data_IF_729437320756
#
_entry.id   IF_729437320756
#
_cell.length_a   1.000
_cell.length_b   1.000
_cell.length_c   1.000
_cell.angle_alpha   90.00
_cell.angle_beta   90.00
_cell.angle_gamma   90.00
#
_symmetry.space_group_name_H-M   'P 1'
#
loop_
_entity.id
_entity.type
_entity.pdbx_description
1 polymer ?
#
# COMPACT_ATOMS: atom_id res chain seq x y z
N UNK A 1 6.44 14.32 -61.83
CA UNK A 1 6.76 13.91 -62.60
C UNK A 1 8.11 13.66 -63.16
N UNK A 2 8.45 12.56 -63.96
CA UNK A 2 9.97 12.01 -64.42
C UNK A 2 11.19 11.99 -63.70
N UNK A 3 11.54 10.93 -63.13
CA UNK A 3 12.52 9.97 -63.23
C UNK A 3 14.25 9.88 -63.18
N UNK A 4 15.33 9.52 -63.53
CA UNK A 4 16.17 9.18 -62.55
C UNK A 4 17.83 8.99 -63.32
N UNK A 5 18.73 9.19 -62.48
CA UNK A 5 19.98 8.91 -62.86
C UNK A 5 21.15 7.98 -62.44
N UNK A 6 20.94 6.44 -62.91
CA UNK A 6 21.94 5.49 -62.90
C UNK A 6 23.02 5.25 -63.42
N UNK A 7 24.30 5.10 -62.92
CA UNK A 7 25.42 4.57 -63.06
C UNK A 7 26.70 4.24 -62.15
N UNK A 8 26.42 2.47 -61.94
CA UNK A 8 27.68 1.54 -62.40
C UNK A 8 28.91 1.97 -61.99
N UNK A 9 29.43 0.99 -61.21
CA UNK A 9 30.30 0.07 -61.19
C UNK A 9 32.04 0.10 -61.64
N UNK A 10 32.58 -0.57 -61.21
CA UNK A 10 33.71 -1.25 -61.05
C UNK A 10 34.39 -1.59 -59.74
N UNK A 11 34.55 -3.33 -59.48
CA UNK A 11 35.41 -4.46 -60.23
C UNK A 11 37.03 -4.22 -59.74
N UNK A 12 38.06 -4.72 -58.80
CA UNK A 12 38.39 -6.26 -58.74
C UNK A 12 39.67 -5.54 -58.58
N UNK A 13 40.30 -6.58 -57.76
CA UNK A 13 40.64 -8.19 -57.55
C UNK A 13 41.58 -8.41 -56.53
N UNK A 14 42.05 -9.36 -55.70
CA UNK A 14 41.84 -10.72 -55.42
C UNK A 14 43.83 -10.42 -54.99
N UNK A 15 44.25 -11.15 -53.99
CA UNK A 15 44.79 -12.45 -54.04
C UNK A 15 45.71 -12.62 -52.28
N UNK A 16 44.71 -13.25 -51.31
CA UNK A 16 45.52 -14.96 -51.30
C UNK A 16 46.86 -15.35 -50.69
N UNK A 17 46.55 -15.72 -49.74
CA UNK A 17 47.56 -17.10 -49.21
C UNK A 17 47.94 -16.78 -48.00
N UNK A 18 47.80 -18.13 -47.54
CA UNK A 18 48.49 -19.01 -46.73
C UNK A 18 48.32 -19.34 -45.42
N UNK A 19 48.09 -20.57 -44.43
CA UNK A 19 48.07 -20.42 -43.07
C UNK A 19 49.51 -21.45 -42.92
N UNK A 20 49.32 -22.12 -41.54
CA UNK A 20 49.86 -21.73 -40.43
C UNK A 20 51.41 -22.43 -39.86
N UNK A 21 51.60 -22.24 -38.78
CA UNK A 21 52.27 -23.82 -37.82
C UNK A 21 52.05 -23.94 -36.59
N UNK A 22 52.12 -24.80 -35.81
CA UNK A 22 51.64 -25.61 -34.81
C UNK A 22 52.68 -25.35 -33.70
N UNK A 23 52.40 -26.29 -32.42
CA UNK A 23 53.35 -26.45 -31.61
C UNK A 23 53.91 -25.13 -30.43
N UNK A 24 53.88 -24.97 -29.26
CA UNK A 24 54.68 -25.95 -27.94
C UNK A 24 53.91 -26.14 -26.40
N UNK A 25 53.98 -27.38 -25.98
CA UNK A 25 53.70 -26.88 -24.56
C UNK A 25 54.25 -26.74 -23.05
N UNK A 26 53.64 -26.47 -22.45
CA UNK A 26 54.72 -26.05 -21.36
C UNK A 26 54.05 -26.25 -19.79
N UNK A 27 54.30 -27.43 -18.90
CA UNK A 27 54.78 -27.33 -17.61
C UNK A 27 53.91 -26.47 -16.76
N UNK A 28 53.03 -26.69 -16.32
CA UNK A 28 52.72 -25.92 -14.78
C UNK A 28 52.33 -27.54 -13.29
N UNK A 29 53.08 -27.50 -12.34
CA UNK A 29 53.56 -28.34 -11.46
C UNK A 29 52.12 -28.07 -10.42
N UNK A 30 52.17 -29.99 -9.78
CA UNK A 30 51.76 -29.65 -8.78
C UNK A 30 52.63 -29.08 -7.43
N UNK A 31 52.31 -28.84 -5.94
CA UNK A 31 52.27 -29.48 -4.96
C UNK A 31 51.52 -30.10 -4.02
N UNK A 32 51.68 -31.20 -3.73
CA UNK A 32 50.75 -32.06 -2.23
C UNK A 32 51.05 -31.73 -0.79
N UNK A 33 49.81 -31.94 -0.47
CA UNK A 33 50.44 -32.33 1.12
C UNK A 33 50.37 -31.25 2.12
N UNK A 34 49.22 -31.32 3.12
CA UNK A 34 49.10 -30.36 4.09
C UNK A 34 47.68 -31.35 4.95
N UNK A 35 48.04 -32.44 5.92
CA UNK A 35 47.19 -32.91 6.62
C UNK A 35 46.98 -32.21 7.74
N UNK A 36 45.84 -31.27 8.17
CA UNK A 36 45.07 -31.41 9.58
C UNK A 36 43.68 -31.70 9.89
N UNK A 37 43.58 -32.80 10.49
CA UNK A 37 42.38 -32.84 11.18
C UNK A 37 41.77 -31.80 12.46
N UNK A 38 40.19 -32.08 11.87
CA UNK A 38 39.55 -31.41 13.61
C UNK A 38 38.20 -31.91 13.21
N UNK A 39 37.86 -32.70 14.18
CA UNK A 39 36.60 -33.43 14.19
C UNK A 39 35.55 -32.35 14.82
N UNK A 40 34.63 -32.34 13.70
CA UNK A 40 33.37 -31.46 13.46
C UNK A 40 32.05 -32.54 13.79
N UNK A 41 31.49 -32.30 15.57
CA UNK A 41 30.85 -33.13 15.87
C UNK A 41 29.28 -32.91 14.68
N UNK A 42 28.92 -34.39 14.18
CA UNK A 42 27.28 -34.61 13.58
C UNK A 42 26.29 -34.09 14.91
N UNK A 43 25.61 -33.10 14.04
CA UNK A 43 24.39 -33.27 15.09
C UNK A 43 23.14 -34.26 14.28
N UNK A 44 22.80 -34.92 14.40
CA UNK A 44 21.14 -35.86 13.46
C UNK A 44 20.44 -35.22 13.75
N UNK A 45 19.56 -34.88 12.94
CA UNK A 45 18.11 -34.48 12.56
C UNK A 45 17.59 -35.30 13.76
N UNK A 46 16.56 -35.07 15.21
CA UNK A 46 15.51 -35.57 15.36
C UNK A 46 14.60 -34.76 14.86
N UNK A 47 13.53 -35.98 14.05
CA UNK A 47 12.34 -35.74 13.65
C UNK A 47 11.48 -35.78 14.80
N UNK A 48 10.76 -34.68 14.79
CA UNK A 48 9.55 -34.79 16.18
C UNK A 48 7.97 -35.43 15.05
N UNK A 49 7.42 -36.58 15.95
CA UNK A 49 6.33 -36.39 15.12
C UNK A 49 4.89 -35.73 14.96
N UNK A 50 4.18 -35.89 14.15
CA UNK A 50 2.75 -35.35 13.32
C UNK A 50 2.18 -36.00 14.65
N UNK A 51 0.79 -35.38 15.49
CA UNK A 51 0.11 -35.64 15.91
C UNK A 51 -1.22 -35.27 15.00
N UNK A 52 -1.62 -36.65 14.42
CA UNK A 52 -2.85 -36.82 13.83
C UNK A 52 -4.28 -36.67 14.95
N UNK A 53 -4.90 -36.00 14.97
CA UNK A 53 -6.14 -35.48 15.95
C UNK A 53 -7.60 -35.05 14.77
N UNK A 54 -8.25 -35.99 14.57
CA UNK A 54 -9.68 -35.65 14.28
C UNK A 54 -10.58 -34.65 15.09
N UNK A 55 -10.99 -34.14 14.31
CA UNK A 55 -12.43 -33.70 14.78
C UNK A 55 -13.56 -32.66 13.37
N UNK A 56 -14.01 -33.11 12.96
CA UNK A 56 -15.37 -33.21 12.51
C UNK A 56 -16.17 -31.81 13.06
N UNK A 57 -16.69 -30.89 12.70
CA UNK A 57 -17.66 -29.50 13.13
C UNK A 57 -18.09 -29.33 12.02
N UNK A 58 -19.48 -29.73 12.05
CA UNK A 58 -20.53 -29.36 10.81
C UNK A 58 -21.05 -28.25 11.08
N UNK A 59 -20.89 -26.64 10.46
CA UNK A 59 -22.30 -25.75 10.08
C UNK A 59 -23.21 -25.42 11.52
N UNK A 60 -22.96 -24.36 11.93
CA UNK A 60 -24.32 -23.69 12.25
C UNK A 60 -25.14 -23.08 10.86
N UNK A 61 -26.59 -23.52 11.03
CA UNK A 61 -27.39 -22.21 10.74
C UNK A 61 -28.66 -22.58 11.49
N UNK A 62 -29.32 -21.77 12.08
CA UNK A 62 -30.49 -21.76 12.87
C UNK A 62 -30.84 -20.49 12.54
N UNK A 63 -31.83 -20.20 11.80
CA UNK A 63 -32.07 -18.54 11.40
C UNK A 63 -33.30 -17.88 13.02
N UNK A 64 -32.67 -16.82 12.69
CA UNK A 64 -33.44 -16.02 13.91
C UNK A 64 -34.53 -15.37 13.08
N UNK A 65 -35.71 -15.26 13.30
CA UNK A 65 -36.66 -14.56 12.10
C UNK A 65 -36.86 -13.19 13.63
N UNK A 66 -36.42 -12.12 13.49
CA UNK A 66 -37.13 -10.96 14.01
C UNK A 66 -37.45 -9.86 13.48
N UNK A 67 -39.33 -9.93 14.46
CA UNK A 67 -40.20 -9.36 14.49
C UNK A 67 -39.90 -8.07 14.29
N UNK A 68 -40.70 -6.94 13.81
CA UNK A 68 -40.30 -5.77 13.87
C UNK A 68 -41.97 -5.35 14.55
N UNK A 69 -41.72 -4.10 15.34
CA UNK A 69 -42.70 -3.36 14.98
C UNK A 69 -42.41 -1.90 15.47
N UNK A 70 -42.47 -0.78 14.59
CA UNK A 70 -44.20 -0.51 15.69
C UNK A 70 -44.81 0.29 14.10
N UNK A 71 -46.15 0.81 14.38
CA UNK A 71 -46.58 2.67 13.22
C UNK A 71 -47.70 2.59 14.80
N UNK A 72 -47.37 3.91 15.02
CA UNK A 72 -48.06 4.50 16.33
C UNK A 72 -48.58 5.86 15.49
N UNK A 73 -50.54 5.89 15.16
CA UNK A 73 -50.56 6.68 14.55
C UNK A 73 -50.80 8.29 15.43
N UNK A 74 -50.87 9.01 14.47
CA UNK A 74 -50.82 10.47 15.15
C UNK A 74 -51.45 11.20 14.36
N UNK A 75 -52.97 12.00 14.43
CA UNK A 75 -53.97 13.16 13.83
C UNK A 75 -54.44 13.62 14.98
N UNK A 76 -54.33 14.94 14.93
CA UNK A 76 -54.83 16.14 15.73
C UNK A 76 -56.04 16.99 15.59
N UNK A 77 -57.02 17.28 16.09
CA UNK A 77 -58.29 18.25 15.64
C UNK A 77 -58.37 18.73 17.34
N UNK A 78 -57.84 19.95 17.33
CA UNK A 78 -58.78 21.13 17.68
C UNK A 78 -60.44 20.90 18.69
N UNK A 79 -60.50 22.07 19.26
CA UNK A 79 -61.53 22.78 19.72
C UNK A 79 -61.75 23.48 20.79
N UNK A 80 -61.01 25.05 20.52
CA UNK A 80 -62.30 26.23 20.72
C UNK A 80 -62.36 26.30 23.00
N UNK A 81 -61.84 27.52 23.23
CA UNK A 81 -62.13 28.77 23.51
C UNK A 81 -62.99 29.08 24.43
N UNK A 82 -62.61 29.54 25.44
CA UNK A 82 -63.80 30.43 26.22
C UNK A 82 -62.95 31.73 26.85
N UNK A 83 -64.07 32.83 26.87
CA UNK A 83 -63.72 34.27 27.06
C UNK A 83 -64.45 34.41 28.31
N UNK A 84 -63.73 35.54 29.77
CA UNK A 84 -64.96 36.16 30.35
C UNK A 84 -64.26 37.04 31.28
N UNK A 85 -64.36 37.69 32.02
CA UNK A 85 -63.65 38.92 32.08
C UNK A 85 -63.94 39.90 33.47
N UNK A 86 -62.85 40.74 33.09
CA UNK A 86 -62.62 42.13 34.82
C UNK A 86 -62.24 41.47 36.15
N UNK A 87 -61.11 42.60 36.27
CA UNK A 87 -61.30 43.68 37.25
C UNK A 87 -60.13 43.33 37.65
N UNK A 88 -59.77 45.38 37.77
CA UNK A 88 -58.66 46.33 38.34
C UNK A 88 -58.25 45.71 39.93
N UNK A 89 -56.67 45.78 40.17
CA UNK A 89 -56.23 46.85 40.95
C UNK A 89 -54.66 47.00 41.22
N UNK A 90 -54.42 47.69 41.58
CA UNK A 90 -53.29 48.79 41.62
C UNK A 90 -52.01 47.89 42.64
N UNK A 91 -51.09 47.37 42.59
CA UNK A 91 -49.71 47.86 43.55
C UNK A 91 -48.79 47.84 43.14
N UNK A 92 -48.52 49.01 42.98
CA UNK A 92 -46.95 49.53 42.92
C UNK A 92 -45.93 49.07 44.33
N UNK A 93 -44.76 48.11 43.78
CA UNK A 93 -43.58 47.90 44.39
C UNK A 93 -43.01 48.00 43.83
N UNK A 94 -41.49 48.85 44.02
CA UNK A 94 -40.07 48.91 43.13
C UNK A 94 -39.33 48.01 43.46
N UNK A 95 -38.68 47.31 42.78
CA UNK A 95 -37.77 46.38 42.82
C UNK A 95 -36.41 46.87 41.63
N UNK A 96 -35.67 47.86 41.60
CA UNK A 96 -34.46 47.67 41.15
C UNK A 96 -33.37 46.92 41.82
N UNK A 97 -32.78 46.02 40.66
CA UNK A 97 -31.52 45.35 41.15
C UNK A 97 -31.58 43.55 40.92
N UNK A 98 -30.76 43.63 39.41
CA UNK A 98 -30.16 42.05 39.43
C UNK A 98 -30.41 42.34 37.77
N UNK A 99 -29.54 42.87 37.08
CA UNK A 99 -29.22 42.64 35.20
C UNK A 99 -27.76 42.31 35.58
N UNK A 100 -27.12 42.55 36.58
CA UNK A 100 -25.78 42.46 36.25
C UNK A 100 -25.01 41.66 36.56
N UNK A 101 -25.49 40.18 36.38
CA UNK A 101 -25.16 39.27 37.24
C UNK A 101 -24.72 37.44 35.83
N UNK A 102 -25.77 38.09 34.98
CA UNK A 102 -26.17 37.04 33.70
C UNK A 102 -24.83 36.80 32.81
N UNK A 103 -24.45 37.64 32.57
CA UNK A 103 -23.01 37.91 31.16
C UNK A 103 -21.73 37.68 31.66
N UNK A 104 -21.73 36.76 33.19
CA UNK A 104 -20.63 36.44 33.78
C UNK A 104 -20.52 34.76 33.32
N UNK A 105 -21.85 34.05 33.60
CA UNK A 105 -21.79 32.89 33.37
C UNK A 105 -21.99 32.37 31.84
N UNK A 106 -22.43 33.32 30.94
CA UNK A 106 -22.42 32.34 29.59
C UNK A 106 -21.18 32.42 28.77
N UNK A 107 -20.14 33.74 29.14
CA UNK A 107 -18.84 33.60 28.73
C UNK A 107 -18.06 32.70 29.24
N UNK A 108 -18.05 32.19 30.56
CA UNK A 108 -17.45 31.00 30.68
C UNK A 108 -17.29 29.54 30.04
N UNK A 109 -19.21 29.62 30.15
CA UNK A 109 -19.31 27.74 28.99
C UNK A 109 -19.27 28.07 27.25
N UNK A 110 -19.02 29.67 27.04
CA UNK A 110 -18.49 29.56 25.44
C UNK A 110 -17.02 29.25 25.68
N UNK A 111 -16.35 29.38 26.55
CA UNK A 111 -14.84 29.55 26.37
C UNK A 111 -14.08 28.32 26.75
N UNK A 112 -15.33 26.97 27.61
CA UNK A 112 -15.17 25.43 27.88
C UNK A 112 -15.20 24.74 26.61
N UNK A 113 -16.18 25.26 25.72
CA UNK A 113 -16.51 24.61 24.67
C UNK A 113 -15.48 24.94 23.18
N UNK A 114 -14.47 25.73 23.56
CA UNK A 114 -13.25 25.79 22.87
C UNK A 114 -12.09 25.15 23.33
N UNK A 115 -12.15 24.58 23.89
CA UNK A 115 -10.76 24.22 24.87
C UNK A 115 -11.54 22.56 24.69
N UNK A 116 -11.69 22.12 23.42
CA UNK A 116 -11.09 20.99 23.19
C UNK A 116 -10.21 21.08 22.40
N UNK A 117 -9.20 21.50 23.04
CA UNK A 117 -7.75 21.21 22.22
C UNK A 117 -7.80 19.76 21.98
N UNK A 118 -7.49 19.78 20.66
CA UNK A 118 -7.96 18.34 19.83
C UNK A 118 -6.39 17.92 20.45
N UNK A 119 -6.15 17.11 21.13
CA UNK A 119 -4.89 16.53 21.79
C UNK A 119 -3.86 16.06 20.46
N UNK A 120 -2.78 17.06 20.17
CA UNK A 120 -2.51 16.86 18.45
C UNK A 120 -1.35 15.53 19.26
N UNK A 121 -2.04 14.73 18.55
CA UNK A 121 -1.62 13.14 18.96
C UNK A 121 -0.78 13.06 17.97
N UNK A 122 0.81 11.79 18.38
CA UNK A 122 1.81 11.49 17.84
C UNK A 122 0.96 9.63 16.78
N UNK A 123 1.28 9.78 16.15
CA UNK A 123 0.97 8.09 15.29
C UNK A 123 2.32 7.75 14.54
N UNK A 124 2.53 6.31 15.02
CA UNK A 124 3.76 5.59 14.18
C UNK A 124 2.90 5.13 12.96
N UNK A 125 3.95 5.30 12.22
CA UNK A 125 3.22 5.21 10.31
C UNK A 125 4.20 4.90 9.85
N UNK A 126 4.62 3.24 9.63
CA UNK A 126 5.19 2.34 8.87
C UNK A 126 5.17 3.36 7.26
N UNK A 127 6.25 3.10 6.46
CA UNK A 127 6.03 3.36 5.39
C UNK A 127 6.67 2.32 4.25
N UNK A 128 5.68 2.26 3.07
CA UNK A 128 6.72 1.11 2.26
C UNK A 128 7.94 1.32 1.52
N UNK A 129 8.75 0.70 1.88
CA UNK A 129 10.30 1.01 1.02
C UNK A 129 9.93 0.56 -0.36
N UNK A 130 8.95 0.95 -1.30
CA UNK A 130 8.89 0.66 -2.30
C UNK A 130 8.66 2.62 -3.50
N UNK A 131 9.57 2.73 -4.40
CA UNK A 131 9.02 3.81 -5.41
C UNK A 131 8.16 3.69 -6.23
N UNK A 132 7.04 4.79 -6.22
CA UNK A 132 7.11 6.02 -5.71
C UNK A 132 6.33 5.94 -4.60
N UNK A 133 6.11 5.01 -3.55
CA UNK A 133 5.25 5.03 -2.46
C UNK A 133 5.87 5.88 -1.21
N UNK A 134 7.51 5.31 -0.71
CA UNK A 134 8.17 6.05 0.01
C UNK A 134 9.36 5.59 -0.03
N UNK A 135 10.94 6.51 -0.28
CA UNK A 135 12.21 6.58 -0.41
C UNK A 135 12.68 7.22 0.89
N UNK A 136 14.21 6.86 0.61
CA UNK A 136 15.11 8.20 1.96
C UNK A 136 14.85 9.07 0.66
N UNK A 137 15.05 10.50 0.74
CA UNK A 137 15.11 11.86 0.20
C UNK A 137 16.65 11.89 -0.08
N UNK A 138 16.93 12.01 -1.49
CA UNK A 138 18.02 12.45 -1.79
C UNK A 138 18.77 13.31 -1.09
N UNK A 139 18.53 14.04 -0.97
CA UNK A 139 18.82 15.42 -0.04
C UNK A 139 19.29 14.55 1.10
N UNK A 140 20.57 14.67 1.98
CA UNK A 140 20.54 13.96 3.18
C UNK A 140 20.51 14.77 4.38
N UNK A 141 20.62 16.43 3.58
CA UNK A 141 20.24 18.37 4.94
C UNK A 141 18.60 18.37 4.91
N UNK A 142 18.01 17.35 4.01
CA UNK A 142 16.71 17.82 3.93
C UNK A 142 15.66 17.62 5.46
N UNK A 143 14.81 18.70 5.58
CA UNK A 143 13.99 18.70 7.19
C UNK A 143 13.21 17.36 7.33
N UNK A 144 12.82 17.14 5.96
CA UNK A 144 12.15 15.65 5.56
C UNK A 144 12.80 14.46 5.23
N UNK A 145 13.16 13.49 5.87
CA UNK A 145 14.14 12.87 5.44
C UNK A 145 13.35 11.33 4.63
N UNK A 146 11.98 11.47 4.09
CA UNK A 146 11.40 10.59 3.45
C UNK A 146 10.66 11.21 1.92
N UNK A 147 10.65 10.72 0.73
CA UNK A 147 9.84 11.32 0.09
C UNK A 147 9.02 9.99 -0.50
N UNK A 148 7.76 10.76 -1.41
CA UNK A 148 6.84 10.08 -1.63
C UNK A 148 5.45 10.08 -1.54
N UNK A 149 4.46 9.35 -2.34
CA UNK A 149 3.46 9.31 -2.45
C UNK A 149 2.75 9.41 -0.84
N UNK A 150 3.04 8.18 0.03
CA UNK A 150 2.76 8.00 1.51
C UNK A 150 3.01 8.86 2.37
N UNK A 151 4.63 9.30 2.00
CA UNK A 151 5.10 10.39 2.46
C UNK A 151 4.39 12.01 2.62
N UNK A 152 3.83 12.64 1.57
CA UNK A 152 2.75 13.27 1.27
C UNK A 152 1.38 13.35 1.26
N UNK A 153 0.49 12.25 1.64
CA UNK A 153 -0.73 11.63 1.81
C UNK A 153 -0.32 12.37 3.56
N UNK A 154 0.65 11.96 4.12
CA UNK A 154 0.90 11.98 5.76
C UNK A 154 1.09 13.31 6.14
N UNK A 155 1.92 14.10 5.33
CA UNK A 155 1.85 15.50 5.65
C UNK A 155 0.84 16.40 5.31
N UNK A 156 -0.10 15.91 4.37
CA UNK A 156 -1.45 16.76 4.40
C UNK A 156 -2.07 16.25 5.39
N UNK A 157 -2.32 15.16 5.84
CA UNK A 157 -3.06 14.64 7.18
C UNK A 157 -2.21 15.81 8.33
N UNK A 158 -1.02 15.85 8.83
CA UNK A 158 -0.72 16.74 9.86
C UNK A 158 -0.72 17.81 9.85
N UNK A 159 -1.61 18.55 8.19
CA UNK A 159 -1.50 19.99 7.97
C UNK A 159 -3.24 20.13 8.27
N UNK A 160 -3.62 19.31 7.96
CA UNK A 160 -5.17 19.36 8.57
C UNK A 160 -5.86 18.78 9.83
N UNK A 161 -4.96 18.09 10.11
CA UNK A 161 -5.49 17.34 11.61
C UNK A 161 -5.05 18.20 12.76
N UNK A 162 -3.59 18.29 12.70
CA UNK A 162 -2.86 19.12 13.66
C UNK A 162 -2.33 17.73 14.30
N UNK A 163 -2.45 16.58 14.17
CA UNK A 163 -1.29 15.50 14.27
C UNK A 163 -0.19 15.21 13.95
N UNK A 164 0.51 14.58 14.85
CA UNK A 164 2.17 14.37 13.98
C UNK A 164 2.27 12.76 13.58
N UNK A 165 2.98 12.63 12.00
CA UNK A 165 3.56 11.47 12.39
C UNK A 165 4.61 10.85 12.56
N UNK A 166 5.08 10.14 13.06
CA UNK A 166 6.94 9.03 13.41
C UNK A 166 6.74 8.40 12.19
N UNK A 167 7.67 8.82 11.60
CA UNK A 167 7.42 7.70 10.12
C UNK A 167 8.79 6.38 9.99
N UNK A 168 8.38 5.40 9.91
CA UNK A 168 9.66 4.63 9.73
C UNK A 168 9.48 4.14 8.30
N UNK A 169 10.43 4.22 7.39
CA UNK A 169 10.90 3.24 6.27
C UNK A 169 11.34 2.08 6.23
N UNK A 170 10.42 0.97 6.03
CA UNK A 170 9.83 -0.04 6.31
C UNK A 170 9.87 -1.09 4.82
N UNK A 171 10.52 -2.34 5.14
CA UNK A 171 10.12 -3.24 4.15
C UNK A 171 8.72 -4.08 4.61
N UNK A 172 8.16 -4.49 2.84
CA UNK A 172 6.79 -4.36 2.86
C UNK A 172 6.20 -6.01 4.01
N UNK A 173 7.05 -6.81 4.12
CA UNK A 173 6.76 -8.00 4.80
C UNK A 173 7.23 -7.45 6.61
N UNK A 174 7.50 -6.43 6.84
CA UNK A 174 8.03 -6.08 8.40
C UNK A 174 6.42 -5.08 8.56
N UNK A 175 6.18 -4.08 7.46
CA UNK A 175 4.88 -2.93 8.11
C UNK A 175 3.82 -4.27 8.44
N UNK A 176 3.45 -5.39 7.26
CA UNK A 176 2.35 -6.52 8.31
C UNK A 176 2.90 -7.08 9.32
N UNK A 177 3.92 -7.20 9.38
CA UNK A 177 3.81 -7.45 10.88
C UNK A 177 4.24 -6.34 12.16
N UNK A 178 4.58 -5.52 11.97
CA UNK A 178 4.38 -4.01 12.70
C UNK A 178 3.10 -3.50 12.60
N UNK A 179 2.31 -3.59 12.06
CA UNK A 179 0.32 -4.04 11.68
C UNK A 179 -0.04 -5.01 13.00
N UNK A 180 0.77 -5.94 12.73
CA UNK A 180 -0.16 -7.07 13.23
C UNK A 180 -0.50 -7.37 14.93
N UNK A 181 1.44 -6.55 15.29
CA UNK A 181 1.68 -6.72 16.41
C UNK A 181 1.34 -5.39 17.35
N UNK A 182 0.84 -4.02 16.32
CA UNK A 182 0.47 -2.93 16.81
C UNK A 182 1.83 -2.11 17.40
N UNK A 183 3.09 -1.96 16.63
CA UNK A 183 4.31 -1.43 16.49
C UNK A 183 4.10 -0.39 15.62
N UNK A 184 3.30 -0.41 14.90
CA UNK A 184 2.66 0.96 14.23
C UNK A 184 1.27 1.10 14.44
N UNK A 185 1.10 2.42 14.07
CA UNK A 185 -0.72 2.59 14.62
C UNK A 185 -0.91 2.72 13.36
N UNK A 186 -1.23 3.12 12.28
CA UNK A 186 -1.55 2.59 11.16
C UNK A 186 -0.65 2.83 9.63
N UNK A 187 -0.98 1.96 8.71
CA UNK A 187 0.02 2.14 7.50
C UNK A 187 -1.01 2.82 6.12
N UNK A 188 -0.33 3.75 5.25
CA UNK A 188 -1.55 3.12 3.92
C UNK A 188 -0.65 2.36 2.73
N UNK A 189 -1.29 1.53 2.48
CA UNK A 189 -1.02 0.33 1.63
C UNK A 189 -2.05 -0.58 0.80
N UNK A 190 -1.76 -0.90 -0.01
CA UNK A 190 -2.95 -1.72 -0.84
C UNK A 190 -3.73 -2.52 0.13
N UNK A 191 -4.76 -2.73 0.01
CA UNK A 191 -5.35 -3.92 0.81
C UNK A 191 -5.54 -5.19 0.30
N UNK A 192 -5.63 -6.23 1.10
CA UNK A 192 -5.68 -7.33 0.71
C UNK A 192 -6.58 -8.57 1.92
N UNK A 193 -7.62 -9.17 2.22
CA UNK A 193 -8.59 -9.66 2.68
C UNK A 193 -7.90 -10.22 4.20
N UNK A 194 -6.57 -10.65 3.90
CA UNK A 194 -6.28 -11.44 5.13
C UNK A 194 -5.90 -10.41 6.48
N UNK A 195 -5.82 -9.21 5.80
CA UNK A 195 -5.64 -8.09 6.69
C UNK A 195 -6.37 -7.51 7.91
N UNK A 196 -7.83 -8.15 7.73
CA UNK A 196 -8.91 -7.71 8.29
C UNK A 196 -9.00 -8.55 9.74
N UNK A 197 -8.01 -9.98 9.31
CA UNK A 197 -7.46 -10.35 11.25
C UNK A 197 -7.12 -9.22 11.85
N UNK A 198 -6.53 -8.55 11.56
CA UNK A 198 -5.27 -7.88 12.38
C UNK A 198 -5.53 -6.25 12.62
N UNK A 199 -5.91 -5.85 10.83
CA UNK A 199 -6.20 -4.36 11.23
C UNK A 199 -8.08 -3.94 10.53
N UNK A 200 -8.05 -2.83 10.73
CA UNK A 200 -9.33 -2.38 10.11
C UNK A 200 -8.96 -1.56 8.75
N UNK A 201 -10.07 -1.52 8.18
CA UNK A 201 -9.54 -1.22 6.86
C UNK A 201 -10.37 0.54 6.76
N UNK A 202 -9.40 1.17 6.58
CA UNK A 202 -10.41 2.66 6.29
C UNK A 202 -10.24 3.13 5.47
N UNK A 203 -10.04 4.56 5.16
CA UNK A 203 -10.24 5.46 3.83
C UNK A 203 -9.09 4.73 3.09
N UNK A 204 -10.54 4.49 1.57
CA UNK A 204 -9.55 4.14 0.20
C UNK A 204 -9.16 5.57 -0.57
N UNK A 205 -8.18 5.37 -1.09
CA UNK A 205 -8.11 6.45 -1.36
C UNK A 205 -7.72 6.50 -3.60
N UNK A 206 -7.41 5.51 -4.26
CA UNK A 206 -7.46 5.08 -5.14
C UNK A 206 -7.57 3.60 -5.75
N UNK A 207 -7.73 3.52 -6.98
CA UNK A 207 -7.54 2.12 -7.53
C UNK A 207 -6.07 1.59 -7.57
N UNK A 208 -5.63 0.29 -7.25
CA UNK A 208 -4.65 -0.04 -7.86
C UNK A 208 -4.73 -1.74 -8.43
N UNK A 209 -4.54 -1.58 -9.83
CA UNK A 209 -5.06 -2.97 -10.48
C UNK A 209 -3.30 -3.76 -9.89
N UNK A 210 -3.49 -4.82 -9.96
CA UNK A 210 -2.42 -5.64 -9.38
C UNK A 210 -2.23 -7.01 -10.47
N UNK A 211 -1.07 -7.47 -11.04
CA UNK A 211 -0.95 -8.25 -12.19
C UNK A 211 0.29 -8.37 -12.77
N UNK A 212 0.87 -9.10 -13.51
CA UNK A 212 1.51 -9.56 -13.85
C UNK A 212 1.99 -8.86 -15.33
N UNK A 213 3.04 -8.52 -15.98
CA UNK A 213 4.12 -8.01 -16.32
C UNK A 213 5.08 -8.96 -17.05
N UNK A 214 5.21 -9.25 -17.91
CA UNK A 214 5.85 -10.10 -18.89
C UNK A 214 7.07 -9.40 -19.66
N UNK A 215 8.44 -9.76 -19.48
CA UNK A 215 9.59 -8.90 -20.72
C UNK A 215 9.07 -9.39 -21.89
N UNK A 216 9.53 -8.72 -22.83
CA UNK A 216 9.00 -8.86 -24.65
C UNK A 216 9.38 -10.25 -25.11
N UNK A 217 8.90 -10.81 -25.88
CA UNK A 217 8.62 -12.33 -26.00
C UNK A 217 8.21 -13.43 -25.42
N UNK A 218 7.85 -12.85 -24.28
CA UNK A 218 6.88 -14.35 -23.40
C UNK A 218 5.43 -13.75 -23.34
N UNK A 219 5.13 -14.87 -23.41
CA UNK A 219 3.82 -14.80 -24.14
C UNK A 219 2.86 -14.94 -22.20
N UNK A 220 1.99 -14.14 -22.02
CA UNK A 220 0.91 -14.40 -20.72
C UNK A 220 -0.17 -13.72 -21.19
N UNK A 221 -1.16 -14.38 -21.37
CA UNK A 221 -2.65 -13.92 -22.01
C UNK A 221 -3.84 -14.70 -20.88
N UNK A 222 -3.48 -15.70 -20.41
CA UNK A 222 -4.05 -16.60 -19.27
C UNK A 222 -3.47 -16.45 -17.91
N UNK A 223 -3.77 -16.93 -16.96
CA UNK A 223 -3.28 -17.36 -15.83
C UNK A 223 -2.46 -18.81 -16.14
N UNK A 224 -3.00 -19.64 -16.78
CA UNK A 224 -2.49 -20.94 -16.56
C UNK A 224 -1.18 -20.96 -17.60
N UNK A 225 -0.17 -19.44 -18.27
CA UNK A 225 0.43 -19.19 -18.27
C UNK A 225 1.72 -18.38 -17.38
N UNK A 226 1.47 -18.54 -16.33
CA UNK A 226 1.95 -18.26 -15.10
C UNK A 226 2.70 -19.05 -15.15
N UNK A 227 2.00 -20.63 -14.77
CA UNK A 227 2.44 -21.61 -14.31
C UNK A 227 4.40 -22.10 -15.19
N UNK A 228 3.85 -21.60 -16.76
CA UNK A 228 4.92 -21.94 -17.49
C UNK A 228 6.40 -21.68 -17.48
N UNK A 229 6.32 -20.41 -16.46
CA UNK A 229 7.24 -19.18 -16.16
C UNK A 229 7.81 -19.42 -15.34
N UNK A 230 9.24 -18.47 -14.64
CA UNK A 230 9.61 -17.62 -13.43
C UNK A 230 8.92 -16.39 -13.54
N UNK A 231 8.11 -15.79 -12.18
CA UNK A 231 7.30 -14.87 -12.21
C UNK A 231 8.36 -14.08 -11.17
N UNK A 232 9.16 -13.06 -11.11
CA UNK A 232 9.29 -11.86 -9.98
C UNK A 232 8.41 -11.48 -9.37
N UNK A 233 8.30 -11.29 -8.31
CA UNK A 233 7.77 -10.43 -7.24
C UNK A 233 8.52 -10.27 -5.68
N UNK A 234 8.37 -8.45 -5.37
CA UNK A 234 8.47 -8.30 -4.42
C UNK A 234 8.10 -9.15 -2.96
N UNK A 235 8.84 -9.45 -1.73
CA UNK A 235 9.01 -10.81 -1.16
C UNK A 235 7.84 -9.79 0.05
N UNK A 236 6.84 -11.04 0.31
CA UNK A 236 5.65 -10.58 1.13
C UNK A 236 4.95 -9.66 0.57
N UNK A 237 4.71 -8.98 -0.39
CA UNK A 237 4.09 -7.93 -1.23
C UNK A 237 2.71 -8.81 -1.53
N UNK A 238 1.24 -9.13 -1.48
CA UNK A 238 0.42 -9.71 -1.59
C UNK A 238 -0.07 -9.34 -3.18
N UNK A 239 -0.10 -10.11 -3.94
CA UNK A 239 -0.78 -9.61 -5.60
C UNK A 239 -1.96 -9.94 -5.50
N UNK A 240 -2.19 -11.28 -5.27
CA UNK A 240 -3.35 -12.02 -5.34
C UNK A 240 -3.97 -13.12 -4.75
N UNK A 241 -5.02 -13.69 -4.28
CA UNK A 241 -4.97 -14.74 -3.49
C UNK A 241 -4.93 -16.31 -4.27
N UNK A 242 -5.06 -16.37 -5.03
CA UNK A 242 -5.38 -17.25 -6.35
C UNK A 242 -3.66 -17.52 -6.53
N UNK A 243 -2.91 -15.99 -6.84
CA UNK A 243 -1.23 -16.39 -7.30
C UNK A 243 -1.01 -16.56 -6.44
N UNK A 244 -1.13 -16.04 -5.04
CA UNK A 244 -0.13 -15.93 -3.67
C UNK A 244 -0.17 -17.45 -3.37
N UNK A 245 -0.85 -18.18 -3.32
CA UNK A 245 -1.58 -19.56 -2.80
C UNK A 245 -1.03 -20.80 -3.40
N UNK A 246 -0.81 -20.06 -5.10
CA UNK A 246 -0.44 -21.40 -6.16
C UNK A 246 0.54 -21.47 -5.89
N UNK A 247 0.77 -23.24 -5.47
CA UNK A 247 2.32 -23.79 -5.75
C UNK A 247 2.81 -24.27 -7.24
N UNK A 248 1.67 -24.17 -8.43
CA UNK A 248 2.60 -24.18 -8.95
C UNK A 248 2.95 -23.22 -9.98
N UNK A 249 2.77 -22.27 -9.79
CA UNK A 249 3.55 -20.93 -9.99
C UNK A 249 5.17 -20.33 -9.43
N UNK A 250 6.13 -20.55 -10.03
CA UNK A 250 7.26 -20.59 -9.57
C UNK A 250 7.42 -19.25 -9.60
N UNK A 251 7.76 -18.52 -8.25
CA UNK A 251 8.06 -17.34 -7.78
C UNK A 251 9.67 -16.54 -7.07
N UNK A 252 9.84 -15.97 -8.56
CA UNK A 252 11.40 -15.33 -7.66
C UNK A 252 10.95 -14.27 -6.70
N UNK A 253 11.06 -14.60 -5.37
CA UNK A 253 10.93 -13.64 -4.77
C UNK A 253 12.51 -12.88 -3.97
N UNK A 254 12.62 -11.16 -4.60
CA UNK A 254 13.47 -10.25 -4.25
C UNK A 254 12.99 -9.19 -3.65
N UNK A 255 13.74 -8.40 -3.05
CA UNK A 255 13.76 -6.89 -2.47
C UNK A 255 12.82 -6.05 -2.27
N UNK A 256 12.98 -5.90 -3.82
CA UNK A 256 12.17 -4.39 -4.37
C UNK A 256 11.68 -4.78 -5.74
N UNK A 257 11.22 -4.00 -6.86
CA UNK A 257 10.36 -3.92 -8.00
C UNK A 257 12.01 -3.81 -8.78
N UNK A 258 12.59 -3.03 -8.49
CA UNK A 258 13.43 -2.60 -9.43
C UNK A 258 14.22 -3.93 -9.60
N UNK A 259 14.81 -4.52 -8.72
CA UNK A 259 15.46 -5.78 -9.14
C UNK A 259 14.72 -6.81 -9.77
N UNK A 260 13.27 -6.49 -9.64
CA UNK A 260 12.81 -7.72 -10.08
C UNK A 260 12.57 -7.47 -11.40
N UNK A 261 12.60 -6.16 -12.24
CA UNK A 261 12.43 -5.48 -13.10
C UNK A 261 13.89 -6.23 -13.76
N UNK A 262 15.12 -5.36 -13.36
CA UNK A 262 16.29 -5.62 -13.77
C UNK A 262 16.45 -7.25 -14.05
N UNK A 263 16.56 -8.14 -12.75
CA UNK A 263 16.33 -9.57 -13.07
C UNK A 263 15.27 -10.09 -14.49
N UNK A 264 14.42 -9.64 -15.05
CA UNK A 264 13.30 -9.74 -15.90
C UNK A 264 14.17 -9.54 -17.07
N UNK A 265 14.19 -8.16 -17.29
CA UNK A 265 15.15 -7.90 -18.67
C UNK A 265 16.79 -8.05 -18.76
N UNK A 266 17.81 -8.74 -18.12
CA UNK A 266 18.82 -9.65 -18.05
C UNK A 266 19.05 -10.64 -18.15
N UNK A 267 17.27 -11.66 -19.08
CA UNK A 267 17.50 -12.84 -18.99
C UNK A 267 17.66 -14.09 -18.70
N UNK A 268 17.49 -12.93 -16.80
CA UNK A 268 17.81 -14.31 -15.51
C UNK A 268 16.58 -15.54 -15.47
N UNK A 269 16.53 -15.56 -14.14
CA UNK A 269 14.95 -16.55 -14.13
C UNK A 269 14.03 -16.27 -14.17
N UNK A 270 13.70 -15.12 -13.82
CA UNK A 270 12.43 -14.50 -13.83
C UNK A 270 11.97 -13.85 -15.33
N UNK A 271 10.74 -13.90 -15.74
CA UNK A 271 10.29 -13.56 -17.36
C UNK A 271 9.07 -12.92 -17.29
N UNK A 272 9.01 -12.75 -16.14
CA UNK A 272 7.70 -11.74 -15.94
C UNK A 272 7.93 -10.84 -14.32
N UNK A 273 7.29 -9.89 -14.21
CA UNK A 273 7.30 -9.70 -12.74
C UNK A 273 5.75 -9.11 -12.38
N UNK A 274 5.13 -9.87 -10.87
CA UNK A 274 4.04 -9.15 -10.11
C UNK A 274 4.36 -8.26 -9.25
N UNK A 275 2.81 -7.84 -9.61
CA UNK A 275 2.81 -6.29 -8.52
C UNK A 275 1.52 -5.80 -9.41
N UNK A 276 1.82 -4.25 -8.50
CA UNK A 276 1.05 -3.06 -8.82
C UNK A 276 1.15 -2.25 -10.33
N UNK A 277 0.88 -2.69 -10.88
CA UNK A 277 1.04 -2.56 -12.80
C UNK A 277 1.24 -0.97 -12.85
N UNK A 278 1.04 -0.44 -12.22
CA UNK A 278 1.00 1.43 -12.28
C UNK A 278 2.54 1.49 -11.34
N UNK A 279 3.18 1.14 -10.16
CA UNK A 279 4.12 0.98 -10.13
C UNK A 279 5.10 0.03 -11.27
N UNK A 280 4.91 -1.13 -10.95
CA UNK A 280 5.63 -1.24 -12.42
C UNK A 280 5.63 -0.87 -13.57
N UNK A 281 4.82 0.26 -14.27
CA UNK A 281 4.72 0.91 -15.48
C UNK A 281 5.85 2.10 -14.93
N UNK A 282 5.44 2.91 -13.37
CA UNK A 282 6.27 3.75 -13.60
C UNK A 282 7.92 3.68 -13.22
N UNK A 283 8.09 2.72 -12.49
CA UNK A 283 9.92 1.93 -12.55
C UNK A 283 10.23 1.59 -14.00
N UNK A 284 9.80 0.98 -14.88
CA UNK A 284 10.06 0.47 -16.09
C UNK A 284 10.05 1.97 -16.95
N UNK A 285 9.16 2.96 -17.00
CA UNK A 285 9.33 4.47 -17.27
C UNK A 285 10.74 5.12 -16.90
N UNK A 286 10.62 4.86 -15.95
CA UNK A 286 11.99 5.71 -15.05
C UNK A 286 13.26 4.94 -15.55
N UNK A 287 13.23 3.88 -15.25
CA UNK A 287 14.48 2.77 -15.90
C UNK A 287 15.12 3.18 -17.59
N UNK A 288 14.11 3.69 -18.46
CA UNK A 288 13.65 3.76 -19.92
C UNK A 288 13.79 2.16 -20.13
N UNK A 289 13.17 1.41 -20.21
CA UNK A 289 13.11 -0.35 -20.34
C UNK A 289 11.60 -0.34 -21.14
N UNK A 290 10.81 0.51 -21.34
CA UNK A 290 9.42 -0.21 -21.93
C UNK A 290 9.67 -1.18 -23.00
N UNK A 291 10.33 -0.71 -24.33
CA UNK A 291 10.89 -1.44 -25.42
C UNK A 291 11.09 -3.33 -24.65
N UNK A 292 11.64 -3.35 -23.33
CA UNK A 292 11.88 -4.57 -23.16
C UNK A 292 10.65 -5.01 -22.45
N UNK A 293 9.33 -4.84 -22.21
CA UNK A 293 8.34 -5.03 -22.04
C UNK A 293 7.21 -5.16 -22.49
N UNK A 294 6.49 -6.49 -22.66
CA UNK A 294 4.97 -6.67 -23.27
C UNK A 294 3.94 -7.00 -22.61
N UNK A 295 3.13 -8.52 -22.54
CA UNK A 295 2.25 -8.69 -22.31
C UNK A 295 1.55 -8.12 -20.98
N UNK A 296 0.60 -7.68 -20.73
CA UNK A 296 0.00 -7.31 -19.26
C UNK A 296 -1.11 -8.42 -18.86
N UNK A 297 -1.26 -9.02 -17.60
CA UNK A 297 -1.98 -10.06 -17.16
C UNK A 297 -2.67 -9.37 -15.77
N UNK A 298 -3.56 -8.66 -16.08
CA UNK A 298 -4.50 -8.51 -14.92
C UNK A 298 -4.38 -9.28 -14.01
N UNK A 299 -4.59 -9.39 -12.33
CA UNK A 299 -5.09 -10.61 -11.52
C UNK A 299 -5.89 -9.83 -10.51
N UNK A 300 -6.12 -8.48 -10.00
CA UNK A 300 -7.04 -8.48 -9.20
C UNK A 300 -7.02 -6.54 -9.05
N UNK A 301 -8.02 -6.14 -8.84
CA UNK A 301 -7.85 -4.78 -8.77
C UNK A 301 -8.40 -4.02 -6.81
N UNK A 302 -7.41 -3.71 -6.35
CA UNK A 302 -7.56 -3.44 -4.84
C UNK A 302 -7.59 -1.88 -4.20
N UNK A 303 -7.47 -1.24 -3.00
CA UNK A 303 -7.14 0.28 -3.30
C UNK A 303 -6.02 0.22 -2.40
N UNK A 304 -5.34 1.65 -2.78
CA UNK A 304 -4.40 1.89 -1.04
C UNK A 304 -5.27 2.96 -0.37
N UNK A 305 -4.96 2.09 0.39
CA UNK A 305 -6.22 2.26 1.76
C UNK A 305 -5.74 2.71 2.82
N UNK A 306 -6.39 3.06 4.29
CA UNK A 306 -5.43 3.20 5.45
C UNK A 306 -5.38 2.12 6.18
N UNK A 307 -4.28 0.93 6.96
CA UNK A 307 -4.71 -0.21 7.40
C UNK A 307 -4.44 0.43 9.01
N UNK A 308 -5.59 0.61 9.75
CA UNK A 308 -5.17 0.61 11.58
C UNK A 308 -5.10 -0.32 12.16
N UNK A 309 -3.95 -0.51 12.93
CA UNK A 309 -3.66 -2.14 13.59
C UNK A 309 -5.04 -1.73 14.81
N UNK A 310 -5.45 -3.32 14.81
CA UNK A 310 -6.68 -2.88 15.46
C UNK A 310 -5.69 -3.58 17.21
N UNK A 311 -4.39 -3.22 17.33
CA UNK A 311 -3.51 -3.36 18.65
C UNK A 311 -3.35 -2.28 18.76
N UNK A 312 -3.42 -1.26 18.01
CA UNK A 312 -2.67 -0.12 17.95
C UNK A 312 -3.29 0.86 19.63
N UNK A 313 -2.61 1.21 20.24
CA UNK A 313 -2.73 2.68 21.37
C UNK A 313 -3.76 3.31 21.36
N UNK A 314 -3.54 3.48 19.74
CA UNK A 314 -4.42 4.98 19.07
C UNK A 314 -5.74 4.66 18.54
N UNK A 315 -5.93 3.47 18.83
CA UNK A 315 -7.15 2.53 17.55
C UNK A 315 -8.56 3.36 18.00
N UNK A 316 -9.18 4.39 19.53
CA UNK A 316 -9.83 4.86 19.85
C UNK A 316 -9.92 6.25 18.91
N UNK A 317 -8.95 6.64 17.91
CA UNK A 317 -8.70 7.92 17.17
C UNK A 317 -8.60 7.40 15.57
N UNK A 318 -9.16 6.30 15.48
CA UNK A 318 -9.13 5.60 13.72
C UNK A 318 -10.43 6.31 13.08
N UNK A 319 -11.59 6.79 13.56
CA UNK A 319 -12.63 7.41 12.79
C UNK A 319 -12.25 8.66 12.79
N UNK A 320 -11.69 9.41 13.42
CA UNK A 320 -10.70 10.78 13.47
C UNK A 320 -9.76 10.94 12.30
N UNK A 321 -8.66 9.70 12.09
CA UNK A 321 -7.93 9.50 11.45
C UNK A 321 -8.77 9.71 10.15
N UNK A 322 -9.26 8.59 10.01
CA UNK A 322 -10.13 8.51 8.84
C UNK A 322 -10.94 9.26 8.04
N UNK A 323 -11.74 9.81 8.88
CA UNK A 323 -12.19 11.35 8.68
C UNK A 323 -11.31 12.71 7.76
N UNK A 324 -10.38 12.27 8.46
CA UNK A 324 -9.15 13.32 7.83
C UNK A 324 -8.81 13.27 6.52
N UNK A 325 -9.06 11.65 6.19
CA UNK A 325 -7.95 10.93 5.11
C UNK A 325 -9.41 11.22 4.14
N UNK A 326 -10.26 11.31 4.54
CA UNK A 326 -11.31 10.86 3.74
C UNK A 326 -12.12 12.18 2.92
N UNK A 327 -11.85 13.53 3.69
CA UNK A 327 -11.68 14.85 2.77
C UNK A 327 -10.44 15.05 2.00
N UNK A 328 -9.59 14.14 2.42
CA UNK A 328 -8.30 14.06 1.08
C UNK A 328 -9.22 13.49 -0.32
N UNK A 329 -9.73 12.63 -0.31
CA UNK A 329 -10.55 12.02 -1.17
C UNK A 329 -11.24 13.04 -1.66
N UNK A 330 -12.43 13.03 -0.73
CA UNK A 330 -13.65 14.30 -1.49
C UNK A 330 -12.98 15.69 -2.06
N UNK A 331 -11.96 16.04 -1.69
CA UNK A 331 -11.73 17.24 -2.49
C UNK A 331 -10.64 16.94 -3.56
N UNK A 332 -10.16 15.98 -4.17
CA UNK A 332 -9.60 15.10 -4.72
C UNK A 332 -7.62 15.44 -4.27
N UNK A 333 -7.57 16.10 -3.56
CA UNK A 333 -5.80 16.20 -3.01
C UNK A 333 -5.62 14.52 -2.99
N UNK A 334 -5.89 13.51 -2.67
CA UNK A 334 -5.15 12.28 -2.35
C UNK A 334 -5.07 12.10 -4.37
N UNK A 335 -5.72 12.24 -5.03
CA UNK A 335 -5.49 11.67 -6.01
C UNK A 335 -4.58 12.48 -6.85
N UNK A 336 -4.54 14.13 -7.04
CA UNK A 336 -3.87 15.34 -6.81
C UNK A 336 -2.22 14.55 -6.49
N UNK A 337 -2.02 13.71 -5.41
CA UNK A 337 -0.64 13.60 -4.63
C UNK A 337 -0.50 12.85 -5.76
N UNK A 338 -1.26 11.38 -5.32
CA UNK A 338 -0.72 10.37 -6.50
C UNK A 338 -0.72 10.32 -7.50
N UNK A 339 -1.03 11.05 -8.75
CA UNK A 339 -0.73 11.28 -10.01
C UNK A 339 0.49 11.71 -10.35
N UNK A 340 0.94 13.14 -9.40
CA UNK A 340 2.12 14.01 -9.28
C UNK A 340 3.14 12.84 -9.34
N UNK A 341 3.04 11.76 -8.53
CA UNK A 341 4.30 10.94 -8.69
C UNK A 341 4.12 9.53 -9.27
N UNK A 342 2.86 8.80 -9.61
CA UNK A 342 3.14 8.02 -10.66
C UNK A 342 3.39 8.23 -11.85
N UNK A 343 2.72 9.61 -12.55
CA UNK A 343 2.52 10.03 -13.67
C UNK A 343 3.56 11.63 -14.14
N UNK A 344 4.35 11.25 -13.40
CA UNK A 344 5.69 12.80 -13.47
C UNK A 344 5.69 13.38 -14.46
N UNK A 345 5.58 14.90 -14.81
CA UNK A 345 5.50 15.20 -16.31
C UNK A 345 7.54 15.18 -16.68
N UNK A 346 7.72 14.69 -17.67
CA UNK A 346 8.79 14.29 -18.64
C UNK A 346 9.68 15.45 -18.82
#
# INVERSE_FOLDING_TARGET
>A
MARPGLCRAASARRRAGRSPPQHLAGDAQAPACGRRGGQGRGRRNRRLPVPSGTRSARALSRAAAARQPPLLDSDPRVGQAWVGPRLRSRQRRDKVNGVWFSWLRGACLCLALLASAAQAREFRVDLIQFDPWAKKNPDPDAAEPYVGIVVDLLKEFERRSGHRTIKTLTPYARVERDLEVGDCDFSIMAWGEARAAYANRGTAFVPLEFGVRARKGVRVRSYEDLKKIIVGAPRGLKVDPRFDADPEIRKDLVLDYTLAIRKAVADRDAMAVAGSLSTLGHIIHKLKLEAEFGDVLVLNTTHLTVAFSKKSSQIGAEAQVNAVFKTMVDDGTARRIYERWMFPPD
#
